data_IF_114196073261
#
_entry.id   IF_114196073261
#
_cell.length_a   1.000
_cell.length_b   1.000
_cell.length_c   1.000
_cell.angle_alpha   90.00
_cell.angle_beta   90.00
_cell.angle_gamma   90.00
#
_symmetry.space_group_name_H-M   'P 1'
#
loop_
_entity.id
_entity.type
_entity.pdbx_description
1 polymer ?
#
# COMPACT_ATOMS: atom_id res chain seq x y z
N UNK A 1 -28.46 -6.75 -18.06
CA UNK A 1 -29.11 -7.50 -17.13
C UNK A 1 -28.09 -8.72 -16.53
N UNK A 2 -28.48 -9.01 -15.42
CA UNK A 2 -27.47 -9.95 -15.10
C UNK A 2 -26.76 -11.65 -15.76
N UNK A 3 -25.63 -11.53 -15.99
CA UNK A 3 -25.25 -12.81 -16.65
C UNK A 3 -26.30 -14.31 -16.06
N UNK A 4 -26.86 -14.61 -17.31
CA UNK A 4 -27.93 -16.02 -17.29
C UNK A 4 -27.03 -17.27 -16.56
N UNK A 5 -27.23 -16.98 -15.66
CA UNK A 5 -26.79 -18.59 -14.36
C UNK A 5 -27.42 -19.61 -15.31
N UNK A 6 -26.48 -20.99 -15.52
CA UNK A 6 -27.54 -22.34 -15.50
C UNK A 6 -28.41 -22.97 -14.99
N UNK A 7 -28.78 -23.89 -15.16
CA UNK A 7 -29.98 -24.07 -14.07
C UNK A 7 -29.55 -24.64 -12.98
N UNK A 8 -28.08 -25.41 -13.11
CA UNK A 8 -27.62 -25.94 -12.15
C UNK A 8 -27.15 -24.87 -11.04
N UNK A 9 -26.50 -24.16 -11.22
CA UNK A 9 -25.75 -23.01 -10.68
C UNK A 9 -27.24 -22.41 -9.83
N UNK A 10 -28.35 -22.24 -10.10
CA UNK A 10 -29.14 -21.92 -9.61
C UNK A 10 -29.90 -22.36 -8.63
N UNK A 11 -29.82 -23.49 -9.01
CA UNK A 11 -30.33 -24.94 -8.45
C UNK A 11 -29.51 -25.33 -7.12
N UNK A 12 -28.38 -25.20 -6.99
CA UNK A 12 -27.25 -25.08 -6.36
C UNK A 12 -26.94 -24.37 -5.57
N UNK A 13 -27.12 -22.62 -5.96
CA UNK A 13 -27.79 -21.43 -5.15
C UNK A 13 -28.67 -21.57 -4.20
N UNK A 14 -29.78 -22.34 -4.55
CA UNK A 14 -31.08 -22.43 -3.76
C UNK A 14 -30.74 -22.94 -2.39
N UNK A 15 -30.51 -24.37 -2.87
CA UNK A 15 -30.20 -25.25 -1.61
C UNK A 15 -29.21 -24.53 -0.64
N UNK A 16 -28.48 -23.97 -1.30
CA UNK A 16 -27.49 -23.64 -0.06
C UNK A 16 -27.45 -22.26 0.16
N UNK A 17 -28.44 -21.57 -0.29
CA UNK A 17 -28.94 -20.08 0.22
C UNK A 17 -28.35 -19.38 1.33
N UNK A 18 -28.64 -20.40 2.39
CA UNK A 18 -28.18 -20.02 4.03
C UNK A 18 -26.89 -20.11 4.65
N UNK A 19 -25.86 -20.82 3.63
CA UNK A 19 -24.55 -21.71 4.35
C UNK A 19 -23.79 -20.81 4.04
N UNK A 20 -23.05 -20.62 5.19
CA UNK A 20 -21.38 -20.01 5.38
C UNK A 20 -20.33 -20.82 5.52
N UNK A 21 -19.03 -20.08 4.90
CA UNK A 21 -18.83 -19.06 4.31
C UNK A 21 -19.15 -18.71 2.94
N UNK A 22 -20.09 -17.80 2.62
CA UNK A 22 -20.53 -16.98 1.39
C UNK A 22 -19.36 -17.82 -0.23
N UNK A 23 -17.96 -17.66 0.52
CA UNK A 23 -16.75 -17.49 -0.54
C UNK A 23 -16.98 -18.75 -1.03
N UNK A 24 -16.63 -19.66 -0.10
CA UNK A 24 -16.87 -20.95 -0.53
C UNK A 24 -18.29 -21.76 -1.45
N UNK A 25 -19.24 -21.46 -1.19
CA UNK A 25 -20.36 -21.59 -1.80
C UNK A 25 -20.50 -20.71 -3.21
N UNK A 26 -19.93 -19.86 -3.27
CA UNK A 26 -19.51 -18.80 -4.33
C UNK A 26 -18.95 -19.84 -5.41
N UNK A 27 -17.65 -20.21 -4.74
CA UNK A 27 -16.49 -21.07 -5.73
C UNK A 27 -17.08 -22.33 -6.25
N UNK A 28 -17.96 -23.16 -5.11
CA UNK A 28 -18.89 -24.53 -5.37
C UNK A 28 -19.83 -24.24 -6.37
N UNK A 29 -20.22 -23.27 -6.47
CA UNK A 29 -21.27 -22.74 -7.56
C UNK A 29 -20.37 -22.04 -8.74
N UNK A 30 -19.01 -21.76 -8.65
CA UNK A 30 -18.59 -21.35 -10.19
C UNK A 30 -19.00 -20.15 -10.12
N UNK A 31 -20.00 -19.36 -9.26
CA UNK A 31 -19.88 -17.62 -9.35
C UNK A 31 -19.10 -16.77 -8.80
N UNK A 32 -19.03 -15.79 -8.88
CA UNK A 32 -18.74 -14.22 -8.84
C UNK A 32 -19.62 -14.63 -7.55
N UNK A 33 -18.81 -13.99 -5.97
CA UNK A 33 -19.39 -13.55 -5.13
C UNK A 33 -20.43 -12.55 -4.77
N UNK A 34 -20.17 -11.64 -5.99
CA UNK A 34 -21.17 -10.33 -6.33
C UNK A 34 -22.13 -10.53 -6.84
N UNK A 35 -22.47 -11.81 -7.67
CA UNK A 35 -23.50 -12.52 -8.24
C UNK A 35 -24.10 -13.44 -7.38
N UNK A 36 -23.47 -14.14 -6.29
CA UNK A 36 -24.21 -14.79 -5.67
C UNK A 36 -25.08 -14.28 -4.56
N UNK A 37 -24.41 -12.93 -3.88
CA UNK A 37 -25.24 -11.91 -3.11
C UNK A 37 -26.46 -11.55 -3.25
N UNK A 38 -26.33 -11.02 -5.17
CA UNK A 38 -27.56 -10.47 -5.76
C UNK A 38 -28.68 -11.79 -6.00
N UNK A 39 -28.12 -13.12 -6.07
CA UNK A 39 -29.18 -14.43 -6.23
C UNK A 39 -29.78 -14.73 -4.67
N UNK A 40 -28.82 -14.55 -4.03
CA UNK A 40 -29.35 -14.40 -2.65
C UNK A 40 -30.42 -13.35 -1.98
N UNK A 41 -30.22 -12.10 -2.55
CA UNK A 41 -31.51 -11.18 -2.33
C UNK A 41 -32.86 -11.26 -2.91
N UNK A 42 -32.73 -11.53 -4.46
CA UNK A 42 -33.90 -12.47 -5.22
C UNK A 42 -34.45 -13.58 -4.55
N UNK A 43 -33.83 -14.61 -3.80
CA UNK A 43 -34.43 -15.33 -3.63
C UNK A 43 -34.48 -15.68 -2.18
N UNK A 44 -34.25 -14.84 -1.72
CA UNK A 44 -34.67 -14.30 0.22
C UNK A 44 -34.14 -14.96 0.90
N UNK A 45 -32.51 -15.37 0.50
CA UNK A 45 -31.88 -15.74 1.63
C UNK A 45 -31.35 -14.92 2.48
N UNK A 46 -31.08 -15.43 3.91
CA UNK A 46 -30.81 -14.82 5.22
C UNK A 46 -29.45 -14.23 5.00
N UNK A 47 -29.49 -12.83 5.13
CA UNK A 47 -28.17 -12.04 5.15
C UNK A 47 -28.06 -11.50 6.77
N UNK A 48 -26.87 -12.09 7.15
CA UNK A 48 -26.32 -11.38 8.15
C UNK A 48 -26.12 -10.27 8.58
N UNK A 49 -27.33 -9.70 9.45
CA UNK A 49 -27.25 -8.64 9.84
C UNK A 49 -25.98 -7.98 10.90
N UNK A 50 -24.68 -7.73 10.54
CA UNK A 50 -23.98 -7.65 10.99
C UNK A 50 -24.00 -6.30 12.08
N UNK A 51 -25.25 -5.75 12.20
CA UNK A 51 -25.35 -4.66 12.91
C UNK A 51 -25.15 -4.93 14.26
N UNK A 52 -24.01 -4.27 15.21
CA UNK A 52 -24.54 -4.03 16.39
C UNK A 52 -25.54 -3.79 17.36
N UNK A 53 -25.56 -4.67 18.66
CA UNK A 53 -26.53 -4.43 19.42
C UNK A 53 -26.84 -3.25 19.78
N UNK A 54 -28.16 -2.03 20.66
CA UNK A 54 -28.01 -0.97 20.48
C UNK A 54 -27.30 -1.16 21.74
N UNK A 55 -27.33 -1.82 22.76
CA UNK A 55 -26.60 -2.21 23.95
C UNK A 55 -24.77 -2.07 24.15
N UNK A 56 -24.35 -2.84 23.05
CA UNK A 56 -23.00 -2.81 22.48
C UNK A 56 -22.74 -1.05 21.92
N UNK A 57 -23.64 -0.79 20.87
CA UNK A 57 -23.15 0.94 20.53
C UNK A 57 -23.38 1.93 21.52
N UNK A 58 -24.39 1.34 22.93
CA UNK A 58 -24.15 2.42 24.06
C UNK A 58 -22.28 2.43 24.83
N UNK A 59 -22.18 0.88 24.90
CA UNK A 59 -20.92 0.35 25.71
C UNK A 59 -19.79 1.47 24.56
N UNK A 60 -19.91 1.05 23.11
CA UNK A 60 -19.09 2.02 22.63
C UNK A 60 -18.76 3.71 22.62
N UNK A 61 -20.10 3.95 22.94
CA UNK A 61 -20.47 5.46 23.08
C UNK A 61 -19.44 5.65 24.67
N UNK A 62 -19.60 4.78 25.82
CA UNK A 62 -19.12 5.84 26.93
C UNK A 62 -17.52 4.89 27.03
N UNK A 63 -17.76 4.15 26.85
CA UNK A 63 -15.63 3.75 26.49
C UNK A 63 -15.02 4.79 25.45
N UNK A 64 -15.56 4.95 24.28
CA UNK A 64 -14.69 5.47 23.87
C UNK A 64 -14.22 7.12 24.34
N UNK A 65 -15.00 7.35 25.34
CA UNK A 65 -14.54 8.85 26.21
C UNK A 65 -13.37 8.79 26.53
N UNK A 66 -12.76 7.88 26.97
CA UNK A 66 -11.44 7.26 27.87
C UNK A 66 -11.26 6.38 27.71
N UNK A 67 -11.27 5.41 26.40
CA UNK A 67 -10.55 3.99 25.41
C UNK A 67 -10.50 4.50 23.71
N UNK A 68 -9.30 4.20 23.36
CA UNK A 68 -8.71 4.43 22.27
C UNK A 68 -9.86 3.05 21.48
N UNK A 69 -10.04 3.23 20.09
CA UNK A 69 -10.91 1.97 19.31
C UNK A 69 -9.81 0.88 19.50
N UNK A 70 -8.94 0.79 19.78
CA UNK A 70 -7.82 -0.41 19.77
C UNK A 70 -7.87 -1.38 21.09
N UNK A 71 -8.27 -0.56 22.75
CA UNK A 71 -8.15 -0.94 23.10
C UNK A 71 -9.93 -1.64 23.45
N UNK A 72 -10.80 -0.43 22.71
CA UNK A 72 -12.11 -0.80 22.82
C UNK A 72 -12.51 -2.14 22.26
N UNK A 73 -11.28 -2.48 21.37
CA UNK A 73 -11.85 -3.68 19.97
C UNK A 73 -11.16 -5.12 21.38
N UNK A 74 -10.11 -4.58 21.83
CA UNK A 74 -9.65 -5.64 22.71
C UNK A 74 -10.65 -6.18 24.04
N UNK A 75 -11.43 -5.35 24.28
CA UNK A 75 -12.41 -5.85 25.52
C UNK A 75 -13.43 -6.18 25.08
N UNK A 76 -13.84 -5.31 23.63
CA UNK A 76 -15.28 -6.07 23.43
C UNK A 76 -15.29 -6.89 22.29
N UNK A 77 -13.79 -7.58 21.68
CA UNK A 77 -14.09 -8.81 20.80
C UNK A 77 -14.39 -7.88 19.36
N UNK A 78 -14.35 -7.14 19.34
CA UNK A 78 -14.68 -6.36 17.78
C UNK A 78 -13.90 -5.80 17.11
N UNK A 79 -13.83 -5.92 16.16
CA UNK A 79 -12.78 -5.36 14.90
C UNK A 79 -12.70 -3.71 15.05
N UNK A 80 -11.09 -3.21 14.97
CA UNK A 80 -11.15 -1.70 15.22
C UNK A 80 -12.14 -0.79 14.00
N UNK A 81 -11.70 -1.49 12.89
CA UNK A 81 -12.60 -0.86 12.10
C UNK A 81 -14.43 -0.85 12.09
N UNK A 82 -15.21 -1.62 12.71
CA UNK A 82 -16.51 -1.37 13.04
C UNK A 82 -16.56 -0.50 14.30
N UNK A 83 -15.60 -0.28 15.18
CA UNK A 83 -15.83 0.36 16.33
C UNK A 83 -15.39 1.82 15.82
N UNK A 84 -14.54 2.15 14.78
CA UNK A 84 -14.25 3.61 14.27
C UNK A 84 -15.70 3.85 13.17
N UNK A 85 -16.35 3.05 12.23
CA UNK A 85 -17.60 3.22 12.35
C UNK A 85 -18.38 3.82 12.96
N UNK A 86 -18.84 3.31 13.86
CA UNK A 86 -19.78 3.73 15.02
C UNK A 86 -19.68 4.79 15.62
N UNK A 87 -18.15 5.20 15.96
CA UNK A 87 -17.63 6.38 16.48
C UNK A 87 -17.99 7.54 15.18
N UNK A 88 -17.61 7.39 14.26
CA UNK A 88 -17.59 8.40 12.92
C UNK A 88 -19.21 8.81 12.47
N UNK A 89 -20.33 7.30 12.80
CA UNK A 89 -21.49 7.61 12.76
C UNK A 89 -22.09 8.72 13.97
N UNK A 90 -21.32 8.16 15.09
CA UNK A 90 -22.15 8.71 16.09
C UNK A 90 -21.24 10.18 17.01
N UNK A 91 -20.45 11.16 16.20
CA UNK A 91 -19.53 11.84 16.38
C UNK A 91 -19.00 11.72 17.35
N UNK A 92 -18.47 10.69 18.26
CA UNK A 92 -18.16 10.45 19.45
C UNK A 92 -16.62 11.21 19.63
N UNK A 93 -16.28 11.94 20.33
CA UNK A 93 -14.44 12.46 20.62
C UNK A 93 -14.27 11.55 22.08
N UNK A 94 -12.89 11.90 22.17
CA UNK A 94 -12.27 11.50 23.69
C UNK A 94 -12.46 12.81 24.33
N UNK A 95 -12.05 12.74 25.75
CA UNK A 95 -12.05 13.33 26.82
C UNK A 95 -10.85 14.16 26.43
N UNK A 96 -10.62 15.21 27.30
CA UNK A 96 -9.28 16.22 27.29
C UNK A 96 -7.97 15.00 27.60
N UNK A 97 -8.62 14.61 28.62
CA UNK A 97 -7.36 13.86 29.03
C UNK A 97 -6.86 12.69 28.50
N UNK A 98 -7.85 12.28 27.77
CA UNK A 98 -7.33 10.95 26.85
C UNK A 98 -6.80 11.53 25.58
N UNK A 99 -7.31 12.35 25.28
CA UNK A 99 -6.56 13.35 24.08
C UNK A 99 -4.69 13.25 24.53
N UNK A 100 -5.07 14.21 25.83
CA UNK A 100 -3.36 14.54 26.32
C UNK A 100 -3.09 13.13 26.37
N UNK A 101 -3.18 12.01 27.37
CA UNK A 101 -2.49 10.50 27.20
C UNK A 101 -2.23 9.79 25.68
N UNK A 102 -3.06 9.99 24.88
CA UNK A 102 -3.14 9.66 23.31
C UNK A 102 -1.79 10.55 22.64
N UNK A 103 -1.57 11.59 23.03
CA UNK A 103 -0.91 13.13 22.25
C UNK A 103 0.56 12.41 23.40
N UNK A 104 0.71 12.39 24.23
CA UNK A 104 1.82 11.94 24.85
C UNK A 104 2.31 10.88 24.62
N UNK A 105 1.82 9.64 24.75
CA UNK A 105 2.21 8.47 23.58
C UNK A 105 2.33 8.40 22.23
N UNK A 106 2.03 8.89 21.59
CA UNK A 106 2.04 9.21 20.37
C UNK A 106 3.51 10.24 20.28
N UNK A 107 3.71 11.00 21.04
CA UNK A 107 4.90 11.70 21.12
C UNK A 107 6.47 10.91 21.87
N UNK A 108 5.73 9.99 22.47
CA UNK A 108 7.15 9.01 22.93
C UNK A 108 7.86 8.38 21.68
N UNK A 109 7.16 8.05 21.20
CA UNK A 109 7.69 7.44 19.39
C UNK A 109 8.63 8.81 18.47
N UNK A 110 8.06 9.48 19.15
CA UNK A 110 8.81 10.80 17.81
C UNK A 110 10.12 10.76 18.68
N UNK A 111 10.80 11.07 19.90
CA UNK A 111 11.17 11.79 21.07
C UNK A 111 12.63 10.59 20.56
N UNK A 112 12.37 9.40 20.03
CA UNK A 112 13.51 8.58 19.48
C UNK A 112 13.67 9.28 18.32
N UNK A 113 13.05 9.84 17.63
CA UNK A 113 13.57 10.78 15.88
C UNK A 113 14.07 12.20 16.29
N UNK A 114 13.57 13.08 17.35
CA UNK A 114 14.07 14.00 17.77
C UNK A 114 15.31 13.90 18.79
N UNK A 115 15.81 12.90 19.11
CA UNK A 115 17.40 12.77 19.43
C UNK A 115 18.46 12.43 18.33
N UNK A 116 18.78 13.45 18.35
CA UNK A 116 19.65 13.73 17.32
C UNK A 116 21.02 12.96 16.93
N UNK A 117 21.64 12.12 18.19
CA UNK A 117 22.71 11.27 18.39
C UNK A 117 22.15 10.06 17.68
N UNK A 118 21.04 9.12 18.48
CA UNK A 118 20.61 8.13 17.62
C UNK A 118 20.09 7.85 16.26
N UNK A 119 19.26 9.25 16.10
CA UNK A 119 19.04 9.40 14.35
C UNK A 119 20.44 9.30 13.82
N UNK A 120 21.05 9.86 14.12
CA UNK A 120 22.61 9.75 13.21
C UNK A 120 23.33 8.56 13.72
N UNK A 121 23.14 7.39 14.67
CA UNK A 121 23.50 6.23 14.43
C UNK A 121 22.63 5.42 13.74
N UNK A 122 21.62 5.36 13.56
CA UNK A 122 20.96 4.92 12.29
C UNK A 122 20.83 5.29 11.22
N UNK A 123 21.08 6.38 11.01
CA UNK A 123 21.55 6.93 9.62
C UNK A 123 23.14 6.46 9.17
N UNK A 124 24.02 6.20 9.97
CA UNK A 124 25.30 5.98 9.52
C UNK A 124 25.08 4.54 9.41
N UNK A 125 24.42 3.77 10.46
CA UNK A 125 24.23 2.44 10.04
C UNK A 125 23.84 1.97 8.79
N UNK A 126 22.52 2.44 8.45
CA UNK A 126 21.78 2.02 7.15
C UNK A 126 22.76 2.92 5.61
N UNK A 127 23.37 3.74 6.01
CA UNK A 127 24.47 4.37 5.00
C UNK A 127 25.65 3.25 4.89
N UNK A 128 26.27 2.73 5.66
CA UNK A 128 27.18 1.54 5.77
C UNK A 128 26.73 0.28 4.59
N UNK A 129 25.38 0.23 5.28
CA UNK A 129 24.62 -1.11 4.89
C UNK A 129 24.67 -1.19 3.64
N UNK A 130 24.04 0.18 2.98
CA UNK A 130 23.96 0.52 1.51
C UNK A 130 25.32 0.29 1.04
N UNK A 131 26.20 0.80 1.31
CA UNK A 131 27.96 1.21 0.62
C UNK A 131 28.40 -0.46 0.36
N UNK A 132 27.98 -1.10 2.03
CA UNK A 132 28.90 -2.82 1.47
C UNK A 132 27.64 -3.58 0.63
N UNK A 133 26.44 -3.17 0.25
CA UNK A 133 25.51 -4.40 -0.49
C UNK A 133 25.86 -3.12 -2.41
N UNK A 134 26.44 -2.26 -2.22
CA UNK A 134 26.62 -1.23 -3.34
C UNK A 134 28.18 -2.22 -3.89
N UNK A 135 28.83 -2.15 -3.20
CA UNK A 135 30.77 -2.80 -2.88
C UNK A 135 30.13 -4.69 -3.87
N UNK A 136 28.93 -5.08 -3.06
CA UNK A 136 28.50 -6.62 -3.51
C UNK A 136 28.65 -6.29 -4.99
N UNK A 137 27.38 -5.95 -5.01
CA UNK A 137 26.82 -5.58 -6.72
C UNK A 137 28.02 -5.79 -7.55
N UNK A 138 28.92 -4.62 -7.05
CA UNK A 138 29.73 -3.94 -8.21
C UNK A 138 30.86 -5.15 -8.31
N UNK A 139 31.06 -5.71 -7.24
CA UNK A 139 31.91 -7.06 -7.21
C UNK A 139 31.11 -8.59 -7.77
N UNK A 140 30.12 -8.79 -8.57
CA UNK A 140 29.36 -9.62 -9.13
C UNK A 140 28.58 -10.52 -7.89
N UNK A 141 28.27 -10.24 -6.54
CA UNK A 141 28.64 -10.88 -5.32
C UNK A 141 26.97 -10.87 -4.64
N UNK A 142 25.82 -11.89 -4.68
CA UNK A 142 24.90 -11.75 -3.97
C UNK A 142 24.68 -10.83 -2.88
N UNK A 143 23.68 -9.73 -3.31
CA UNK A 143 23.08 -9.05 -2.08
C UNK A 143 22.49 -9.57 -1.11
N UNK A 144 23.24 -9.07 0.38
CA UNK A 144 22.58 -9.66 1.49
C UNK A 144 20.85 -8.87 1.68
N UNK A 145 20.73 -7.62 1.79
CA UNK A 145 19.64 -6.82 2.21
C UNK A 145 18.47 -6.65 0.75
N UNK A 146 17.19 -6.37 1.23
CA UNK A 146 16.58 -6.08 -0.06
C UNK A 146 16.32 -4.65 -0.53
N UNK A 147 17.37 -3.72 -0.22
CA UNK A 147 17.88 -2.46 -0.50
C UNK A 147 18.16 -2.49 -2.03
N UNK A 148 17.21 -1.62 -2.59
CA UNK A 148 17.39 -0.80 -4.50
C UNK A 148 18.46 -0.50 -4.35
N UNK A 149 19.92 -0.81 -4.77
CA UNK A 149 20.49 -0.39 -5.24
C UNK A 149 20.23 0.64 -6.41
N UNK A 150 20.85 1.45 -6.56
CA UNK A 150 20.69 2.29 -7.67
C UNK A 150 22.01 2.43 -8.83
N UNK A 151 21.29 2.24 -10.12
CA UNK A 151 22.98 1.93 -11.21
C UNK A 151 23.01 3.41 -11.42
N UNK A 152 22.64 4.38 -11.56
CA UNK A 152 22.82 5.93 -11.84
C UNK A 152 23.18 6.79 -10.18
N UNK A 153 23.79 7.47 -9.98
CA UNK A 153 23.86 8.38 -9.63
C UNK A 153 22.65 9.68 -9.73
N UNK A 154 22.91 10.09 -8.47
CA UNK A 154 21.18 11.09 -8.66
C UNK A 154 21.47 12.57 -9.63
N UNK A 155 22.70 12.53 -9.75
CA UNK A 155 23.17 13.74 -10.91
C UNK A 155 22.68 12.96 -12.06
N UNK A 156 23.05 12.00 -12.21
CA UNK A 156 23.25 11.54 -13.94
C UNK A 156 21.89 10.97 -13.92
N UNK A 157 21.12 10.82 -13.55
CA UNK A 157 19.74 10.13 -13.22
C UNK A 157 19.07 11.74 -13.43
N UNK A 158 18.53 12.72 -13.16
CA UNK A 158 18.55 13.98 -13.46
C UNK A 158 18.96 14.55 -14.58
N UNK A 159 20.00 14.81 -14.71
CA UNK A 159 20.42 14.98 -16.47
C UNK A 159 19.90 13.79 -17.77
N UNK A 160 19.67 12.25 -17.04
CA UNK A 160 18.98 11.35 -18.37
C UNK A 160 17.72 12.16 -18.27
N UNK A 161 16.56 12.48 -17.19
CA UNK A 161 15.17 12.74 -17.35
C UNK A 161 15.14 14.13 -18.17
N UNK A 162 16.12 15.13 -17.62
CA UNK A 162 16.48 16.34 -18.58
C UNK A 162 16.46 16.22 -20.06
N UNK A 163 17.36 15.44 -20.52
CA UNK A 163 17.28 14.56 -22.04
C UNK A 163 16.37 14.21 -22.30
N UNK A 164 15.61 13.53 -21.85
CA UNK A 164 14.48 12.64 -21.90
C UNK A 164 12.85 13.85 -22.28
N UNK A 165 12.85 14.93 -21.33
CA UNK A 165 11.61 15.62 -20.84
C UNK A 165 11.93 16.90 -21.65
N UNK A 166 13.19 17.37 -22.37
CA UNK A 166 13.34 18.80 -22.94
C UNK A 166 13.79 18.27 -24.45
N UNK A 167 14.54 16.87 -24.67
CA UNK A 167 15.02 17.08 -26.18
C UNK A 167 14.39 15.67 -26.56
N UNK A 168 13.45 14.99 -26.42
CA UNK A 168 12.84 14.01 -26.51
C UNK A 168 13.61 12.68 -26.38
N UNK A 169 14.84 12.65 -26.40
CA UNK A 169 15.37 10.83 -25.72
C UNK A 169 14.48 9.85 -24.55
N UNK A 170 14.68 8.47 -25.56
CA UNK A 170 14.34 7.41 -24.80
C UNK A 170 15.03 6.63 -23.61
N UNK A 171 14.83 5.64 -23.57
CA UNK A 171 15.48 4.74 -22.43
C UNK A 171 15.15 3.49 -22.71
N UNK A 172 16.59 2.96 -23.58
CA UNK A 172 16.55 1.66 -23.27
C UNK A 172 16.51 0.63 -22.49
N UNK A 173 15.56 -0.51 -22.57
CA UNK A 173 15.00 -1.34 -21.68
C UNK A 173 16.39 -1.91 -20.83
N UNK A 174 16.88 -2.12 -19.48
CA UNK A 174 17.65 -2.60 -18.89
C UNK A 174 19.12 -1.81 -18.75
N UNK A 175 19.61 -1.08 -19.60
CA UNK A 175 20.74 -0.49 -19.98
C UNK A 175 20.49 0.90 -19.48
N UNK A 176 20.96 1.23 -18.69
CA UNK A 176 20.48 2.60 -17.34
C UNK A 176 21.27 3.84 -17.76
N UNK A 177 22.79 3.45 -19.26
CA UNK A 177 23.56 4.51 -19.25
C UNK A 177 23.39 5.02 -21.18
N UNK A 178 22.54 3.61 -21.63
CA UNK A 178 22.15 4.09 -22.92
C UNK A 178 20.97 5.32 -22.64
N UNK A 179 20.47 5.66 -23.92
CA UNK A 179 19.95 6.90 -24.38
C UNK A 179 19.54 6.43 -25.82
N UNK A 180 18.55 6.23 -26.12
CA UNK A 180 18.39 6.19 -27.43
C UNK A 180 17.57 7.70 -27.91
N UNK A 181 17.72 8.02 -29.50
CA UNK A 181 16.94 9.09 -30.24
C UNK A 181 16.52 8.52 -31.70
N UNK A 182 15.86 8.90 -32.08
CA UNK A 182 15.17 8.77 -33.53
C UNK A 182 15.04 10.08 -34.45
N UNK A 183 14.68 10.39 -35.51
CA UNK A 183 14.08 11.41 -36.17
C UNK A 183 13.51 12.56 -35.53
N UNK A 184 12.53 12.05 -34.98
CA UNK A 184 11.89 13.21 -33.70
C UNK A 184 12.56 13.40 -32.40
N UNK A 185 13.80 13.10 -31.78
CA UNK A 185 14.88 13.75 -30.81
C UNK A 185 15.67 14.90 -31.38
N UNK A 186 15.40 15.72 -30.69
CA UNK A 186 16.28 17.19 -30.59
C UNK A 186 17.56 17.17 -30.47
N UNK A 187 18.61 16.38 -30.98
CA UNK A 187 19.71 16.49 -30.48
C UNK A 187 20.22 17.30 -29.54
N UNK A 188 21.00 16.70 -28.42
CA UNK A 188 21.22 18.15 -27.71
C UNK A 188 22.71 18.16 -28.57
N UNK A 189 22.99 19.63 -28.38
CA UNK A 189 24.71 20.25 -28.84
C UNK A 189 25.98 19.69 -28.15
N UNK A 190 25.39 19.14 -26.58
CA UNK A 190 26.31 18.80 -26.12
C UNK A 190 26.16 17.49 -25.23
N UNK A 191 26.22 16.50 -25.77
CA UNK A 191 25.89 14.71 -25.51
C UNK A 191 27.28 14.45 -25.45
N UNK A 192 28.82 15.20 -25.71
CA UNK A 192 29.90 14.70 -25.60
C UNK A 192 30.08 15.11 -24.55
N UNK A 193 29.94 15.75 -23.30
CA UNK A 193 29.81 16.41 -21.62
C UNK A 193 28.85 15.74 -21.18
N UNK A 194 27.82 14.64 -21.76
CA UNK A 194 27.30 13.97 -20.84
C UNK A 194 27.44 12.39 -20.66
N UNK A 195 28.12 12.13 -21.91
CA UNK A 195 29.07 11.36 -22.54
C UNK A 195 30.27 11.13 -21.39
N UNK A 196 31.28 12.18 -21.45
CA UNK A 196 32.40 12.40 -20.52
C UNK A 196 31.99 12.39 -19.14
N UNK A 197 31.28 12.78 -18.63
CA UNK A 197 30.70 13.11 -16.96
C UNK A 197 29.91 12.35 -16.22
N UNK A 198 28.92 11.47 -16.84
CA UNK A 198 28.09 10.64 -16.87
C UNK A 198 28.37 9.03 -17.49
N UNK A 199 28.97 9.18 -18.21
CA UNK A 199 29.07 7.75 -19.11
C UNK A 199 27.85 7.52 -19.96
N UNK A 200 27.21 8.33 -20.92
CA UNK A 200 26.33 7.69 -21.09
C UNK A 200 26.12 7.62 -22.54
N UNK A 201 26.03 6.89 -22.99
CA UNK A 201 25.83 6.41 -24.52
C UNK A 201 24.71 6.62 -25.76
N UNK A 202 24.49 7.73 -26.43
CA UNK A 202 23.50 7.95 -27.16
C UNK A 202 23.44 7.15 -28.95
N UNK A 203 22.29 6.38 -28.26
CA UNK A 203 22.71 5.54 -29.81
C UNK A 203 20.86 5.41 -30.96
N UNK A 204 21.29 5.72 -32.19
CA UNK A 204 20.38 5.47 -32.74
C UNK A 204 19.55 4.70 -32.65
N UNK A 205 18.17 4.80 -32.73
CA UNK A 205 17.11 3.39 -32.61
C UNK A 205 16.17 3.24 -34.05
#
# INVERSE_FOLDING_TARGET
>A
MPRRLTKEQIDYIKVHINDYPRKEVAKAAGVTLHTLYKYITILGGTKIDNKLSKETISQISVMYQTMTAREISEVLNIPQSTILGQVSKLGLKHNVETINRIRKERNKSLRNYWNKERYASKGRKLHMQYKMDELRVMSGKPQETKLRIRKLSSKALNAKMYLRKSYNYFYSKGEPFILCYDSETKRHPKEEYYTEKFGFKFVCA
#
